data_IF_422356349036
#
_entry.id   IF_422356349036
#
_cell.length_a   1.000
_cell.length_b   1.000
_cell.length_c   1.000
_cell.angle_alpha   90.00
_cell.angle_beta   90.00
_cell.angle_gamma   90.00
#
_symmetry.space_group_name_H-M   'P 1'
#
loop_
_entity.id
_entity.type
_entity.pdbx_description
1 polymer ?
#
# COMPACT_ATOMS: atom_id res chain seq x y z
N UNK A 1 -2.65 -19.58 12.39
CA UNK A 1 -3.03 -20.11 11.13
C UNK A 1 -1.73 -19.93 10.69
N UNK A 2 -0.92 -21.82 10.26
CA UNK A 2 0.46 -21.89 10.30
C UNK A 2 0.83 -22.25 9.07
N UNK A 3 1.22 -20.84 7.68
CA UNK A 3 1.25 -21.04 6.94
C UNK A 3 2.61 -22.40 6.60
N UNK A 4 2.72 -23.69 5.40
CA UNK A 4 3.29 -24.21 4.97
C UNK A 4 4.39 -23.82 4.28
N UNK A 5 5.71 -23.82 5.38
CA UNK A 5 6.80 -23.22 4.54
C UNK A 5 7.05 -24.16 2.60
N UNK A 6 6.65 -23.85 1.86
CA UNK A 6 6.79 -24.28 0.38
C UNK A 6 8.26 -24.17 -0.29
N UNK A 7 8.76 -23.54 0.57
CA UNK A 7 10.45 -23.50 -0.15
C UNK A 7 10.76 -24.71 -0.74
N UNK A 8 11.35 -25.07 -2.12
CA UNK A 8 12.14 -26.01 -2.08
C UNK A 8 13.37 -25.78 -2.60
N UNK A 9 14.05 -26.62 -2.22
CA UNK A 9 15.54 -26.49 -1.78
C UNK A 9 16.11 -26.86 -3.03
N UNK A 10 16.83 -25.67 -4.03
CA UNK A 10 17.70 -25.94 -5.04
C UNK A 10 19.29 -25.55 -5.04
N UNK A 11 19.88 -26.78 -5.65
CA UNK A 11 20.98 -25.92 -5.82
C UNK A 11 21.29 -24.59 -6.83
N UNK A 12 22.04 -23.87 -6.24
CA UNK A 12 22.31 -22.25 -7.03
C UNK A 12 23.62 -22.44 -7.24
N UNK A 13 24.32 -22.22 -8.49
CA UNK A 13 25.76 -22.04 -8.73
C UNK A 13 25.90 -20.46 -8.19
N UNK A 14 27.61 -20.48 -7.61
CA UNK A 14 28.23 -19.38 -7.21
C UNK A 14 27.58 -18.13 -8.03
N UNK A 15 27.53 -18.34 -8.87
CA UNK A 15 27.24 -16.96 -9.85
C UNK A 15 25.56 -16.65 -9.46
N UNK A 16 24.99 -17.17 -9.56
CA UNK A 16 23.44 -16.72 -9.41
C UNK A 16 23.14 -16.49 -7.93
N UNK A 17 24.21 -16.83 -7.24
CA UNK A 17 24.27 -16.27 -5.69
C UNK A 17 24.27 -15.21 -5.62
N UNK A 18 25.98 -14.78 -6.49
CA UNK A 18 26.27 -13.47 -5.97
C UNK A 18 25.16 -12.37 -6.97
N UNK A 19 24.59 -12.86 -8.10
CA UNK A 19 23.70 -11.95 -8.52
C UNK A 19 22.72 -11.90 -7.43
N UNK A 20 21.55 -12.71 -6.82
CA UNK A 20 20.68 -12.82 -6.08
C UNK A 20 21.34 -11.75 -5.09
N UNK A 21 22.42 -11.71 -4.44
CA UNK A 21 22.65 -10.62 -3.04
C UNK A 21 22.73 -9.39 -3.64
N UNK A 22 23.36 -9.25 -4.75
CA UNK A 22 23.10 -8.07 -5.55
C UNK A 22 21.97 -7.71 -5.40
N UNK A 23 20.57 -8.51 -5.83
CA UNK A 23 19.18 -7.54 -6.14
C UNK A 23 18.80 -7.44 -5.22
N UNK A 24 19.05 -8.58 -4.01
CA UNK A 24 18.57 -8.06 -2.98
C UNK A 24 18.80 -6.93 -2.42
N UNK A 25 20.16 -6.28 -2.60
CA UNK A 25 20.60 -4.62 -1.87
C UNK A 25 19.86 -4.25 -2.56
N UNK A 26 19.89 -4.52 -4.14
CA UNK A 26 19.59 -3.16 -5.06
C UNK A 26 17.63 -2.80 -4.23
N UNK A 27 16.99 -4.06 -4.39
CA UNK A 27 15.80 -4.24 -3.75
C UNK A 27 15.54 -3.14 -2.35
N UNK A 28 16.10 -3.35 -1.42
CA UNK A 28 16.18 -2.97 0.32
C UNK A 28 16.31 -1.37 -0.25
N UNK A 29 17.06 -1.01 -1.33
CA UNK A 29 17.81 0.21 -1.14
C UNK A 29 16.43 0.83 -1.91
N UNK A 30 15.79 0.36 -3.07
CA UNK A 30 14.63 1.01 -3.70
C UNK A 30 13.11 0.92 -2.35
N UNK A 31 13.44 -0.12 -1.61
CA UNK A 31 12.38 -0.15 -0.66
C UNK A 31 12.43 0.88 0.41
N UNK A 32 13.60 1.42 0.79
CA UNK A 32 13.55 2.37 1.61
C UNK A 32 13.81 3.81 0.99
N UNK A 33 13.60 4.03 -0.02
CA UNK A 33 13.36 5.03 -0.86
C UNK A 33 12.28 5.22 -0.59
N UNK A 34 11.32 4.10 -1.28
CA UNK A 34 9.58 4.40 -1.80
C UNK A 34 9.28 4.77 -0.60
N UNK A 35 9.75 3.78 0.43
CA UNK A 35 8.92 4.17 2.16
C UNK A 35 9.06 5.77 2.37
N UNK A 36 10.12 5.80 2.23
CA UNK A 36 10.61 7.50 3.20
C UNK A 36 9.66 8.58 1.86
N UNK A 37 9.15 8.18 0.61
CA UNK A 37 8.93 9.07 -0.49
C UNK A 37 7.63 8.61 -0.21
N UNK A 38 7.03 7.75 0.38
CA UNK A 38 5.70 7.44 1.02
C UNK A 38 4.61 8.16 2.21
N UNK A 39 6.21 8.06 3.37
CA UNK A 39 5.65 8.89 4.53
C UNK A 39 6.07 10.55 4.27
N UNK A 40 6.68 10.89 3.45
CA UNK A 40 6.66 12.23 3.29
C UNK A 40 5.54 12.78 2.54
N UNK A 41 4.86 11.95 2.08
CA UNK A 41 3.08 12.11 1.15
C UNK A 41 2.25 11.79 2.24
N UNK A 42 2.31 11.79 3.74
CA UNK A 42 1.33 11.30 4.19
C UNK A 42 0.58 12.82 4.91
N UNK A 43 1.09 13.81 4.46
CA UNK A 43 0.27 14.76 5.14
C UNK A 43 -0.75 15.83 4.05
N UNK A 44 -0.45 15.05 2.82
CA UNK A 44 -0.92 15.24 1.19
C UNK A 44 -1.47 14.48 1.32
N UNK A 45 -1.77 13.00 1.84
CA UNK A 45 -2.87 12.07 1.47
C UNK A 45 -3.95 12.25 2.32
N UNK A 46 -3.62 13.00 3.64
CA UNK A 46 -5.07 13.45 4.21
C UNK A 46 -6.06 14.42 3.85
N UNK A 47 -5.03 15.79 3.19
CA UNK A 47 -5.40 16.31 1.99
C UNK A 47 -6.28 15.88 1.16
N UNK A 48 -5.97 15.12 0.02
CA UNK A 48 -6.50 14.14 -0.62
C UNK A 48 -7.84 13.27 -0.09
N UNK A 49 -8.03 12.41 1.19
CA UNK A 49 -9.18 12.31 1.87
C UNK A 49 -10.01 13.13 2.21
N UNK A 50 -9.77 14.14 2.46
CA UNK A 50 -10.76 15.27 3.31
C UNK A 50 -11.39 15.61 1.39
N UNK A 51 -10.57 16.35 0.70
CA UNK A 51 -10.85 16.63 -0.59
C UNK A 51 -12.35 15.72 -1.09
N UNK A 52 -11.75 14.10 -1.18
CA UNK A 52 -12.11 13.42 -1.70
C UNK A 52 -13.90 13.16 -0.84
N UNK A 53 -13.60 13.22 0.26
CA UNK A 53 -14.88 13.22 1.36
C UNK A 53 -15.63 14.39 1.09
N UNK A 54 -15.25 15.60 0.93
CA UNK A 54 -15.88 16.58 0.52
C UNK A 54 -16.71 16.97 -0.64
N UNK A 55 -16.11 16.12 -2.22
CA UNK A 55 -16.98 16.13 -3.10
C UNK A 55 -18.02 15.19 -2.69
N UNK A 56 -17.51 13.59 -2.19
CA UNK A 56 -18.87 13.30 -2.32
C UNK A 56 -19.96 13.61 -1.85
N UNK A 57 -20.23 14.11 -0.38
CA UNK A 57 -21.03 15.02 0.64
C UNK A 57 -21.35 16.47 -0.16
N UNK A 58 -20.70 17.25 -0.85
CA UNK A 58 -21.19 18.23 -1.36
C UNK A 58 -22.15 17.81 -2.99
N UNK A 59 -21.05 17.29 -3.99
CA UNK A 59 -21.64 17.07 -5.28
C UNK A 59 -21.85 15.86 -5.44
N UNK A 60 -21.55 14.49 -4.64
CA UNK A 60 -22.37 13.06 -4.85
C UNK A 60 -21.40 12.22 -6.26
N UNK A 61 -22.07 11.12 -6.27
CA UNK A 61 -21.75 10.24 -7.18
C UNK A 61 -22.41 10.09 -8.43
N UNK A 62 -22.47 9.90 -9.47
CA UNK A 62 -23.53 9.50 -10.53
C UNK A 62 -23.77 7.85 -10.39
N UNK A 63 -25.18 8.21 -9.87
CA UNK A 63 -26.01 6.48 -9.96
C UNK A 63 -26.46 6.24 -10.74
N UNK A 64 -27.06 6.70 -11.74
CA UNK A 64 -27.27 6.52 -13.14
C UNK A 64 -27.78 7.64 -13.67
N UNK A 65 -27.47 7.76 -15.23
CA UNK A 65 -27.61 8.71 -16.67
C UNK A 65 -26.95 10.09 -15.65
N UNK A 66 -27.62 11.14 -15.42
CA UNK A 66 -27.41 12.22 -14.73
C UNK A 66 -27.96 12.29 -12.93
N UNK A 67 -27.90 11.41 -12.38
CA UNK A 67 -28.65 10.95 -11.51
C UNK A 67 -27.54 11.23 -10.52
N UNK A 68 -27.45 12.24 -9.54
CA UNK A 68 -26.49 11.96 -8.51
C UNK A 68 -27.20 11.84 -7.74
N UNK A 69 -26.05 10.59 -6.46
CA UNK A 69 -26.24 10.60 -4.78
C UNK A 69 -25.40 11.84 -4.19
N UNK A 70 -25.94 12.34 -3.22
CA UNK A 70 -25.10 12.63 -2.34
C UNK A 70 -24.85 11.59 -0.85
N UNK A 71 -23.46 11.13 -0.55
CA UNK A 71 -23.23 10.60 0.45
C UNK A 71 -23.66 11.52 1.90
N UNK A 72 -24.02 10.60 2.91
CA UNK A 72 -24.05 10.90 4.35
C UNK A 72 -22.91 11.68 4.53
N UNK A 73 -22.41 12.50 5.53
CA UNK A 73 -21.65 12.23 6.46
C UNK A 73 -21.19 11.43 7.61
N UNK A 74 -21.96 10.76 8.01
CA UNK A 74 -22.55 9.23 8.65
C UNK A 74 -21.86 8.15 8.17
N UNK A 75 -22.07 7.75 6.70
CA UNK A 75 -21.62 7.11 5.85
C UNK A 75 -20.31 6.88 5.18
N UNK A 76 -19.54 7.82 5.51
CA UNK A 76 -18.18 8.17 5.35
C UNK A 76 -17.38 7.34 5.94
N UNK A 77 -16.30 6.40 5.92
CA UNK A 77 -15.69 5.51 6.87
C UNK A 77 -14.43 6.96 7.50
N UNK A 78 -14.28 6.19 8.27
CA UNK A 78 -13.30 6.73 9.69
C UNK A 78 -12.51 5.73 9.59
N UNK A 79 -10.93 6.30 9.28
CA UNK A 79 -9.74 6.47 9.55
C UNK A 79 -8.85 5.39 10.98
N UNK A 80 -9.07 4.25 10.69
CA UNK A 80 -8.67 4.01 12.24
C UNK A 80 -7.33 4.28 12.59
N UNK A 81 -7.67 4.72 13.65
CA UNK A 81 -6.29 5.08 14.74
C UNK A 81 -5.15 3.60 14.73
N UNK A 82 -3.86 4.45 14.73
CA UNK A 82 -2.97 3.79 14.82
C UNK A 82 -2.71 2.76 13.64
N UNK A 83 -3.35 2.82 12.69
CA UNK A 83 -2.77 2.41 11.53
C UNK A 83 -2.43 2.96 9.94
N UNK A 84 -1.02 2.74 9.75
CA UNK A 84 -0.57 3.78 8.86
C UNK A 84 -1.15 2.86 7.25
N UNK A 85 -0.75 3.96 6.82
CA UNK A 85 -1.31 3.51 5.32
C UNK A 85 -0.28 2.72 3.99
N UNK A 86 -0.22 1.29 4.12
CA UNK A 86 0.68 0.35 3.44
C UNK A 86 0.20 -0.35 2.04
N UNK A 87 1.34 -0.25 1.27
CA UNK A 87 1.28 -0.85 -0.01
C UNK A 87 1.67 -2.58 0.56
N UNK A 88 0.87 -3.15 0.40
CA UNK A 88 1.10 -4.72 1.10
C UNK A 88 1.84 -5.13 0.26
N UNK A 89 3.59 -5.09 -0.14
CA UNK A 89 3.73 -6.52 -1.07
C UNK A 89 4.10 -7.55 -0.09
N UNK A 90 2.99 -8.92 0.00
CA UNK A 90 2.59 -9.56 0.62
C UNK A 90 4.09 -10.73 0.42
N UNK A 91 4.92 -10.99 -0.26
CA UNK A 91 6.10 -11.66 -0.46
C UNK A 91 7.03 -11.42 -1.07
N UNK A 92 7.74 -10.04 0.47
CA UNK A 92 9.17 -10.04 0.53
C UNK A 92 9.37 -9.72 1.78
N UNK A 93 10.37 -10.64 2.60
CA UNK A 93 10.76 -10.94 3.82
C UNK A 93 9.43 -10.87 4.87
N UNK A 94 9.17 -11.80 5.71
CA UNK A 94 8.17 -11.37 6.96
C UNK A 94 9.74 -11.18 7.37
N UNK A 95 9.88 -10.11 8.59
CA UNK A 95 10.74 -9.85 9.40
C UNK A 95 9.36 -9.36 10.89
N UNK A 96 10.19 -10.15 11.45
CA UNK A 96 9.51 -10.08 13.12
C UNK A 96 8.38 -10.33 12.96
#
# INVERSE_FOLDING_TARGET
MTFKNLFIEHDVTPEVKAWLEEEIAEQEERYLAVEGAMADLAPMREKWYQEFFDRLTKHGFNQDGDDKIVIKSSDLPVKPEGREDKVVWKYGIDGE
#
